data_IF_668927784578
#
_entry.id   IF_668927784578
#
_cell.length_a   1.000
_cell.length_b   1.000
_cell.length_c   1.000
_cell.angle_alpha   90.00
_cell.angle_beta   90.00
_cell.angle_gamma   90.00
#
_symmetry.space_group_name_H-M   'P 1'
#
loop_
_entity.id
_entity.type
_entity.pdbx_description
1 polymer ?
#
# COMPACT_ATOMS: atom_id res chain seq x y z
N UNK A 1 -28.45 -48.30 18.01
CA UNK A 1 -28.60 -48.72 18.99
C UNK A 1 -28.10 -48.36 20.75
N UNK A 2 -28.20 -47.12 21.01
CA UNK A 2 -28.72 -46.45 22.55
C UNK A 2 -28.37 -45.30 22.30
N UNK A 3 -29.46 -44.11 22.63
CA UNK A 3 -29.24 -43.06 23.10
C UNK A 3 -28.20 -42.51 24.34
N UNK A 4 -27.91 -41.86 24.06
CA UNK A 4 -27.46 -40.66 25.31
C UNK A 4 -27.14 -39.32 25.00
N UNK A 5 -28.64 -39.16 25.81
CA UNK A 5 -28.94 -37.47 26.07
C UNK A 5 -28.03 -36.65 26.44
N UNK A 6 -28.35 -35.00 26.41
CA UNK A 6 -28.03 -34.13 27.24
C UNK A 6 -28.53 -34.02 28.50
N UNK A 7 -28.08 -34.42 29.62
CA UNK A 7 -28.49 -33.75 30.78
C UNK A 7 -27.65 -34.64 32.29
N UNK A 8 -26.63 -34.45 32.59
CA UNK A 8 -25.88 -34.31 33.98
C UNK A 8 -24.70 -33.82 34.41
N UNK A 9 -24.56 -33.02 34.22
CA UNK A 9 -23.51 -32.12 35.09
C UNK A 9 -24.36 -30.74 35.90
N UNK A 10 -24.68 -31.73 37.25
CA UNK A 10 -24.74 -30.50 38.04
C UNK A 10 -24.23 -31.13 38.89
N UNK A 11 -23.95 -31.28 40.48
CA UNK A 11 -23.66 -31.12 41.86
C UNK A 11 -22.50 -32.36 42.11
N UNK A 12 -21.27 -31.92 42.11
CA UNK A 12 -20.46 -32.56 43.74
C UNK A 12 -19.64 -31.27 44.21
N UNK A 13 -20.35 -30.85 45.24
CA UNK A 13 -19.71 -29.81 46.33
C UNK A 13 -18.65 -30.56 47.17
N UNK A 14 -17.48 -30.55 47.46
CA UNK A 14 -16.71 -30.94 48.01
C UNK A 14 -15.42 -29.94 48.62
N UNK A 15 -15.11 -29.68 49.71
CA UNK A 15 -14.68 -28.49 50.68
C UNK A 15 -13.43 -29.34 50.59
N UNK A 16 -12.06 -28.37 50.56
CA UNK A 16 -10.74 -28.43 50.57
C UNK A 16 -9.81 -27.17 50.51
N UNK A 17 -9.32 -27.34 51.76
CA UNK A 17 -8.72 -25.54 51.97
C UNK A 17 -7.20 -25.28 51.26
N UNK A 18 -7.14 -24.31 50.56
CA UNK A 18 -5.48 -23.65 50.84
C UNK A 18 -4.14 -24.39 50.58
N UNK A 19 -3.93 -23.85 49.15
CA UNK A 19 -2.76 -23.35 48.93
C UNK A 19 -2.56 -22.89 47.90
N UNK A 20 -2.51 -21.03 48.46
CA UNK A 20 -2.41 -19.98 47.42
C UNK A 20 -0.63 -20.05 46.81
N UNK A 21 -0.52 -20.78 45.92
CA UNK A 21 1.00 -20.35 44.82
C UNK A 21 0.75 -18.99 44.16
N UNK A 22 0.70 -17.93 44.31
CA UNK A 22 0.72 -16.57 43.45
C UNK A 22 1.84 -17.10 41.95
N UNK A 23 1.31 -18.08 41.35
CA UNK A 23 2.05 -17.76 40.22
C UNK A 23 1.98 -16.46 39.36
N UNK A 24 2.62 -15.48 39.84
CA UNK A 24 2.50 -14.20 38.75
C UNK A 24 2.34 -14.40 37.58
N UNK A 25 1.15 -14.46 36.56
CA UNK A 25 1.15 -14.12 35.34
C UNK A 25 1.31 -12.96 34.84
N UNK A 26 2.75 -12.72 34.70
CA UNK A 26 3.38 -11.78 33.49
C UNK A 26 2.29 -11.76 32.70
N UNK A 27 1.34 -11.13 32.59
CA UNK A 27 0.42 -10.87 31.67
C UNK A 27 1.22 -9.71 30.41
N UNK A 28 1.54 -10.20 29.29
CA UNK A 28 2.06 -8.99 28.54
C UNK A 28 0.89 -8.12 28.61
N UNK A 29 0.79 -6.90 29.35
CA UNK A 29 0.11 -5.61 28.90
C UNK A 29 0.39 -4.98 27.48
N UNK A 30 -0.28 -4.96 26.66
CA UNK A 30 -0.55 -4.01 25.29
C UNK A 30 0.38 -2.59 26.46
N UNK A 31 1.41 -2.57 26.15
CA UNK A 31 1.91 -0.93 26.49
C UNK A 31 1.47 0.26 26.02
N UNK A 32 0.74 0.34 26.10
CA UNK A 32 0.18 1.48 25.63
C UNK A 32 -0.01 2.52 26.53
N UNK A 33 0.77 3.81 26.00
CA UNK A 33 1.00 5.42 26.46
C UNK A 33 2.66 5.45 26.89
N UNK A 34 3.59 6.00 25.99
CA UNK A 34 4.65 6.53 26.41
C UNK A 34 5.02 7.13 27.40
N UNK A 35 4.49 6.38 28.54
CA UNK A 35 4.85 6.79 29.82
C UNK A 35 6.22 6.90 30.28
N UNK A 36 7.44 6.53 29.25
CA UNK A 36 8.87 6.85 29.70
C UNK A 36 9.24 7.54 29.16
N UNK A 37 8.84 8.09 27.96
CA UNK A 37 9.37 9.11 27.26
C UNK A 37 9.72 8.93 26.02
N UNK A 38 9.66 7.49 25.45
CA UNK A 38 9.97 7.16 24.20
C UNK A 38 9.37 8.11 23.09
N UNK A 39 9.57 8.08 22.05
CA UNK A 39 8.36 8.31 20.71
C UNK A 39 8.33 7.13 20.30
N UNK A 40 7.10 7.47 20.36
CA UNK A 40 6.63 5.72 19.52
C UNK A 40 6.05 5.87 17.77
N UNK A 41 6.47 5.19 17.57
CA UNK A 41 6.49 5.21 16.06
C UNK A 41 5.92 3.98 15.25
N UNK A 42 4.81 4.30 14.26
CA UNK A 42 4.48 3.10 13.42
C UNK A 42 4.36 3.06 12.12
N UNK A 43 4.46 1.51 11.55
CA UNK A 43 4.76 1.40 10.08
C UNK A 43 4.01 0.34 9.54
N UNK A 44 3.73 -0.27 8.32
CA UNK A 44 3.49 -1.64 8.27
C UNK A 44 4.36 -1.92 7.15
N UNK A 45 4.02 -3.34 6.80
CA UNK A 45 5.25 -4.05 5.79
C UNK A 45 5.55 -5.81 6.66
N UNK A 46 5.88 -6.27 5.60
CA UNK A 46 6.03 -8.06 6.24
C UNK A 46 7.71 -7.78 6.66
N UNK A 47 7.64 -9.32 7.36
CA UNK A 47 8.81 -9.41 8.44
C UNK A 47 9.85 -8.88 8.25
N UNK A 48 10.50 -8.84 6.75
CA UNK A 48 11.71 -8.32 6.38
C UNK A 48 11.89 -6.63 6.67
N UNK A 49 10.80 -6.21 6.41
CA UNK A 49 10.98 -4.45 6.34
C UNK A 49 10.84 -4.69 7.84
N UNK A 50 10.12 -5.04 8.24
CA UNK A 50 9.87 -4.94 9.80
C UNK A 50 11.36 -4.72 10.99
N UNK A 51 12.51 -6.09 10.54
CA UNK A 51 13.49 -6.55 10.61
C UNK A 51 14.71 -5.00 10.58
N UNK A 52 14.50 -4.74 9.25
CA UNK A 52 15.46 -3.78 8.64
C UNK A 52 14.74 -2.38 8.75
N UNK A 53 13.48 -2.24 9.47
CA UNK A 53 13.16 -0.68 10.12
C UNK A 53 13.85 -0.55 11.59
N UNK A 54 14.07 -1.73 12.23
CA UNK A 54 14.14 -1.79 13.48
C UNK A 54 15.81 -2.08 13.76
N UNK A 55 16.69 -2.31 12.85
CA UNK A 55 17.95 -2.06 12.61
C UNK A 55 18.16 -0.46 12.34
N UNK A 56 17.51 0.13 11.69
CA UNK A 56 17.71 1.10 11.65
C UNK A 56 17.57 2.63 12.11
N UNK A 57 16.52 1.75 13.40
CA UNK A 57 15.99 2.59 14.89
C UNK A 57 17.11 2.46 16.01
N UNK A 58 18.13 1.34 15.43
CA UNK A 58 19.18 1.10 16.77
C UNK A 58 20.33 2.04 16.08
N UNK A 59 19.95 2.23 14.95
CA UNK A 59 21.03 3.42 14.55
C UNK A 59 21.08 4.30 14.50
N UNK A 60 19.64 4.81 14.54
CA UNK A 60 19.41 6.47 14.83
C UNK A 60 19.53 6.58 16.29
N UNK A 61 18.90 5.65 16.91
CA UNK A 61 19.26 5.42 19.00
C UNK A 61 20.85 5.26 19.18
N UNK A 62 21.68 4.96 18.52
CA UNK A 62 23.24 4.99 18.64
C UNK A 62 23.76 6.15 18.43
N UNK A 63 23.04 7.46 17.25
CA UNK A 63 23.11 8.88 16.99
C UNK A 63 22.47 9.49 17.86
N UNK A 64 21.57 9.48 18.66
CA UNK A 64 20.71 10.18 19.56
C UNK A 64 20.12 9.81 20.79
N UNK A 65 21.50 9.11 21.56
CA UNK A 65 21.23 8.02 22.65
C UNK A 65 20.33 8.99 23.83
N UNK A 66 19.59 10.20 23.84
CA UNK A 66 18.97 10.78 24.73
C UNK A 66 17.46 10.20 23.97
N UNK A 67 17.61 9.65 22.93
CA UNK A 67 16.28 9.86 22.24
C UNK A 67 15.67 8.06 22.22
N UNK A 68 14.46 7.72 23.16
CA UNK A 68 14.34 6.49 23.09
C UNK A 68 12.91 6.42 21.85
N UNK A 69 13.15 5.18 20.88
CA UNK A 69 11.75 5.25 19.71
C UNK A 69 11.30 4.00 20.60
N UNK A 70 10.14 3.88 20.72
CA UNK A 70 9.26 3.05 20.77
C UNK A 70 8.59 2.25 19.59
N UNK A 71 8.84 1.29 18.79
CA UNK A 71 8.31 1.11 17.05
C UNK A 71 6.97 0.08 17.41
N UNK A 72 6.05 0.30 16.75
CA UNK A 72 4.88 -0.21 16.78
C UNK A 72 4.58 -0.15 15.33
N UNK A 73 4.77 -2.39 14.65
CA UNK A 73 4.54 -2.60 13.53
C UNK A 73 3.63 -3.58 13.46
N UNK A 74 3.39 -4.07 12.17
CA UNK A 74 2.59 -5.19 11.72
C UNK A 74 2.43 -4.95 10.12
N UNK A 75 1.51 -6.43 9.38
CA UNK A 75 0.73 -6.42 8.39
C UNK A 75 0.33 -4.86 7.98
N UNK A 76 -0.27 -5.01 6.88
CA UNK A 76 -0.93 -3.78 6.60
C UNK A 76 -2.45 -3.52 7.36
N UNK A 77 -3.36 -4.55 7.27
CA UNK A 77 -4.67 -4.68 7.80
C UNK A 77 -4.31 -4.73 9.04
N UNK A 78 -3.53 -5.24 9.73
CA UNK A 78 -3.40 -5.28 11.25
C UNK A 78 -3.26 -4.15 11.72
N UNK A 79 -2.19 -3.14 11.11
CA UNK A 79 -2.00 -1.93 10.98
C UNK A 79 -3.05 -0.80 10.63
N UNK A 80 -3.74 -1.31 10.05
CA UNK A 80 -5.45 -0.87 10.11
C UNK A 80 -6.16 -0.77 11.07
N UNK A 81 -6.42 -1.79 11.63
CA UNK A 81 -7.53 -2.29 12.87
C UNK A 81 -7.02 -1.32 13.81
N UNK A 82 -5.20 -1.51 14.25
CA UNK A 82 -4.81 -0.67 15.27
C UNK A 82 -4.84 0.66 15.24
N UNK A 83 -4.77 1.02 13.91
CA UNK A 83 -4.48 2.52 14.51
C UNK A 83 -5.89 3.22 14.06
N UNK A 84 -7.13 2.39 13.59
CA UNK A 84 -8.22 3.13 13.80
C UNK A 84 -8.84 2.57 15.82
N UNK A 85 -8.83 1.64 15.94
CA UNK A 85 -8.96 1.60 17.83
C UNK A 85 -8.08 2.94 18.49
N UNK A 86 -6.77 3.13 17.77
CA UNK A 86 -5.94 4.13 18.79
C UNK A 86 -6.15 5.75 18.55
N UNK A 87 -7.06 5.83 16.92
CA UNK A 87 -7.46 6.95 17.01
C UNK A 87 -8.95 7.24 18.03
N UNK A 88 -9.82 5.97 17.54
CA UNK A 88 -10.85 5.92 18.61
C UNK A 88 -10.35 6.26 20.29
N UNK A 89 -9.53 5.99 20.66
CA UNK A 89 -9.32 5.87 21.90
C UNK A 89 -8.34 7.13 22.11
N UNK A 90 -8.21 7.91 21.34
CA UNK A 90 -6.87 9.00 20.95
C UNK A 90 -5.44 8.66 21.44
N UNK A 91 -4.67 7.62 21.93
CA UNK A 91 -3.76 6.59 21.98
C UNK A 91 -3.08 6.44 20.73
N UNK A 92 -2.82 7.54 19.78
CA UNK A 92 -1.84 7.86 18.23
C UNK A 92 -0.59 7.68 18.35
N UNK A 93 0.42 6.95 17.63
CA UNK A 93 1.73 6.93 18.18
C UNK A 93 2.13 8.02 17.38
N UNK A 94 3.75 8.61 18.19
CA UNK A 94 3.69 9.95 18.09
C UNK A 94 4.21 10.27 16.63
N UNK A 95 4.60 9.32 15.86
CA UNK A 95 4.92 9.53 14.36
C UNK A 95 4.73 8.24 13.87
N UNK A 96 3.95 8.05 12.32
CA UNK A 96 2.76 7.28 12.18
C UNK A 96 3.12 7.08 10.60
N UNK A 97 2.84 6.05 9.71
CA UNK A 97 2.61 6.10 8.05
C UNK A 97 0.91 6.01 7.95
N UNK A 98 0.88 6.55 6.97
CA UNK A 98 -0.72 7.58 6.88
C UNK A 98 -1.18 6.39 5.78
N UNK A 99 -2.19 5.34 5.60
CA UNK A 99 -2.78 4.70 4.61
C UNK A 99 -3.19 5.51 3.36
N UNK A 100 -3.49 4.77 2.38
CA UNK A 100 -3.36 5.95 0.71
C UNK A 100 -4.71 6.85 0.99
N UNK A 101 -5.74 5.99 1.07
CA UNK A 101 -7.24 5.95 1.40
C UNK A 101 -7.43 6.65 2.76
N UNK A 102 -6.49 7.19 3.39
CA UNK A 102 -6.18 7.47 5.18
C UNK A 102 -6.25 9.15 5.23
N UNK A 103 -5.57 9.47 3.94
CA UNK A 103 -5.07 11.01 4.52
C UNK A 103 -6.07 11.74 4.61
N UNK A 104 -6.96 12.20 3.79
CA UNK A 104 -7.87 13.35 4.36
C UNK A 104 -8.87 12.72 5.37
N UNK A 105 -9.09 11.15 5.53
CA UNK A 105 -9.97 11.26 7.11
C UNK A 105 -8.96 11.18 8.32
N UNK A 106 -7.98 11.40 8.20
CA UNK A 106 -7.12 11.20 9.66
C UNK A 106 -6.95 12.88 9.47
N UNK A 107 -6.81 13.95 8.88
CA UNK A 107 -6.97 15.00 8.77
C UNK A 107 -8.19 15.68 9.21
N UNK A 108 -9.36 15.38 8.90
CA UNK A 108 -10.57 15.47 9.64
C UNK A 108 -10.65 15.04 11.05
N UNK A 109 -10.24 13.91 11.29
CA UNK A 109 -10.19 13.44 12.43
C UNK A 109 -9.22 14.73 13.74
N UNK A 110 -8.18 15.62 12.75
CA UNK A 110 -7.67 16.53 13.62
C UNK A 110 -6.23 15.76 13.97
N UNK A 111 -5.74 14.52 13.21
CA UNK A 111 -4.25 13.79 14.06
C UNK A 111 -3.59 14.36 13.64
N UNK A 112 -2.85 15.43 12.76
CA UNK A 112 -1.63 15.92 11.94
C UNK A 112 -1.41 17.26 13.19
N UNK A 113 -0.41 16.98 13.42
CA UNK A 113 0.39 18.30 13.67
C UNK A 113 1.08 19.33 12.42
N UNK A 114 0.74 20.61 12.48
CA UNK A 114 1.38 21.46 11.60
C UNK A 114 3.07 21.58 12.31
N UNK A 115 3.48 21.60 10.95
CA UNK A 115 5.23 21.00 11.15
C UNK A 115 5.92 22.21 10.78
N UNK A 116 5.30 23.27 10.60
CA UNK A 116 5.87 24.67 10.38
C UNK A 116 6.87 24.97 10.85
N UNK A 117 8.21 25.50 10.80
CA UNK A 117 9.29 25.53 11.42
C UNK A 117 9.38 24.52 12.93
N UNK A 118 9.22 23.14 12.58
CA UNK A 118 9.51 22.14 13.58
C UNK A 118 10.83 21.87 13.80
N UNK A 119 11.48 22.11 14.85
CA UNK A 119 12.45 22.01 15.70
C UNK A 119 12.74 20.56 15.26
N UNK A 120 14.12 20.07 15.24
CA UNK A 120 14.58 18.91 14.70
C UNK A 120 14.05 18.31 13.26
N UNK A 121 13.18 19.17 12.36
CA UNK A 121 13.07 18.83 10.75
C UNK A 121 13.56 19.20 9.61
N UNK A 122 14.45 18.64 9.47
CA UNK A 122 15.40 19.30 8.20
C UNK A 122 14.89 18.74 6.76
N UNK A 123 14.53 19.81 6.21
CA UNK A 123 13.95 20.36 5.20
C UNK A 123 14.36 20.55 3.49
N UNK A 124 15.96 20.86 4.14
CA UNK A 124 16.69 21.31 3.16
C UNK A 124 17.20 20.80 1.75
N UNK A 125 16.92 19.37 1.64
CA UNK A 125 17.48 18.62 0.87
C UNK A 125 15.28 18.69 -0.26
N UNK A 126 15.18 19.95 0.00
CA UNK A 126 13.31 19.83 -0.85
C UNK A 126 13.07 21.21 -1.61
N UNK A 127 12.76 21.35 -2.58
CA UNK A 127 12.49 22.90 -3.06
C UNK A 127 11.39 23.28 -2.29
N UNK A 128 11.04 24.68 -2.38
CA UNK A 128 10.22 25.19 -1.96
C UNK A 128 8.55 24.77 -2.23
N UNK A 129 9.10 24.64 -3.86
CA UNK A 129 7.70 23.69 -4.20
C UNK A 129 7.27 22.63 -4.12
N UNK A 130 8.16 22.22 -3.63
CA UNK A 130 8.39 20.10 -3.13
C UNK A 130 7.60 20.91 -1.95
N UNK A 131 8.09 21.16 -0.77
CA UNK A 131 7.26 21.75 -0.09
C UNK A 131 5.59 22.19 0.24
N UNK A 132 5.62 23.10 -0.85
CA UNK A 132 4.14 23.20 -1.52
C UNK A 132 3.47 22.28 -1.64
N UNK A 133 3.70 21.71 -2.12
CA UNK A 133 2.65 20.20 -2.99
C UNK A 133 2.38 19.71 -1.65
N UNK A 134 3.19 19.10 -0.69
CA UNK A 134 3.27 18.18 0.81
C UNK A 134 1.96 18.88 1.19
N UNK A 135 1.66 20.46 1.15
CA UNK A 135 0.56 20.49 2.05
C UNK A 135 -0.57 20.53 1.93
N UNK A 136 -1.60 20.02 3.11
CA UNK A 136 -3.20 20.06 3.15
C UNK A 136 -3.87 21.29 3.67
N UNK A 137 -4.55 21.41 2.44
CA UNK A 137 -5.30 22.80 2.99
C UNK A 137 -4.41 24.07 3.60
N UNK A 138 -3.30 24.18 2.80
CA UNK A 138 -2.29 24.93 3.38
C UNK A 138 -1.60 25.06 4.50
N UNK A 139 -1.82 23.61 5.15
CA UNK A 139 -0.78 23.89 6.49
C UNK A 139 -0.27 22.49 5.47
N UNK A 140 1.70 22.54 6.55
CA UNK A 140 2.72 21.35 6.67
C UNK A 140 2.40 20.19 7.43
N UNK A 141 1.67 19.39 7.08
CA UNK A 141 0.71 18.59 8.61
C UNK A 141 1.36 16.81 8.12
N UNK A 142 1.64 16.78 6.71
CA UNK A 142 1.97 15.43 6.51
C UNK A 142 3.41 15.68 5.49
N UNK A 143 4.48 14.66 5.26
CA UNK A 143 5.71 14.57 4.58
C UNK A 143 5.28 13.39 3.96
N UNK A 144 6.24 13.39 2.00
CA UNK A 144 6.08 11.98 1.76
C UNK A 144 7.02 11.30 2.67
N UNK A 145 6.80 9.65 2.23
CA UNK A 145 7.70 8.58 2.99
C UNK A 145 8.77 8.60 1.67
N UNK A 146 8.25 7.92 0.80
CA UNK A 146 8.60 7.14 -0.31
C UNK A 146 7.55 7.20 -1.60
N UNK A 147 8.22 7.16 -2.53
CA UNK A 147 7.57 7.34 -3.89
C UNK A 147 7.64 6.36 -4.97
N UNK A 148 5.99 5.65 -5.62
CA UNK A 148 6.38 5.02 -6.36
C UNK A 148 4.83 5.12 -7.62
N UNK A 149 5.05 4.62 -8.53
CA UNK A 149 3.90 4.39 -9.89
C UNK A 149 3.35 3.09 -10.46
N UNK A 150 1.90 3.20 -10.70
CA UNK A 150 1.88 2.06 -11.06
C UNK A 150 2.38 1.37 -12.38
N UNK A 151 2.96 0.23 -12.41
CA UNK A 151 3.55 -0.60 -13.53
C UNK A 151 2.83 -1.69 -13.59
N UNK A 152 3.28 -2.52 -15.08
CA UNK A 152 2.95 -3.74 -15.36
C UNK A 152 3.91 -4.51 -14.61
N UNK A 153 4.35 -4.90 -13.88
CA UNK A 153 5.62 -6.19 -13.94
C UNK A 153 5.65 -7.14 -14.26
N UNK A 154 6.54 -8.24 -14.46
CA UNK A 154 5.90 -9.74 -15.04
C UNK A 154 7.70 -10.12 -14.89
N UNK A 155 7.27 -11.50 -15.23
CA UNK A 155 8.56 -12.49 -15.03
C UNK A 155 9.43 -12.83 -16.63
N UNK A 156 10.41 -12.40 -16.62
CA UNK A 156 11.12 -12.10 -17.88
C UNK A 156 11.59 -13.61 -17.93
N UNK A 157 12.19 -14.30 -16.96
CA UNK A 157 12.26 -15.58 -16.94
C UNK A 157 11.31 -16.42 -18.04
N UNK A 158 10.25 -16.48 -17.54
CA UNK A 158 9.15 -17.19 -18.56
C UNK A 158 8.96 -16.87 -19.74
N UNK A 159 9.47 -14.90 -19.98
CA UNK A 159 9.47 -14.54 -21.70
C UNK A 159 10.60 -15.43 -22.12
N UNK A 160 11.42 -15.57 -21.58
CA UNK A 160 13.28 -15.96 -22.31
C UNK A 160 12.66 -17.82 -22.39
N UNK A 161 12.18 -18.55 -21.25
CA UNK A 161 12.09 -19.82 -21.69
C UNK A 161 10.90 -20.02 -22.42
N UNK A 162 10.29 -19.01 -22.79
CA UNK A 162 9.13 -19.93 -23.63
C UNK A 162 9.56 -19.16 -25.15
N UNK A 163 9.97 -18.16 -25.49
CA UNK A 163 11.53 -17.42 -26.83
C UNK A 163 9.95 -16.04 -26.84
N UNK A 164 8.71 -15.63 -25.80
CA UNK A 164 8.26 -14.89 -26.19
C UNK A 164 8.90 -13.23 -25.34
N UNK A 165 7.98 -12.40 -26.35
CA UNK A 165 8.21 -11.10 -25.91
C UNK A 165 6.98 -10.21 -25.48
N UNK A 166 6.74 -9.11 -24.68
CA UNK A 166 5.51 -8.16 -25.01
C UNK A 166 5.64 -7.13 -25.54
N UNK A 167 4.81 -6.76 -26.18
CA UNK A 167 4.65 -5.83 -27.11
C UNK A 167 5.74 -4.69 -26.95
N UNK A 168 6.02 -4.02 -28.02
CA UNK A 168 6.96 -2.95 -27.59
C UNK A 168 5.88 -1.60 -27.30
N UNK A 169 5.61 -1.43 -27.86
CA UNK A 169 4.44 -0.33 -27.36
C UNK A 169 3.22 -1.21 -26.71
N UNK A 170 3.05 -0.73 -25.34
CA UNK A 170 2.25 -1.18 -24.65
C UNK A 170 0.05 -0.63 -24.51
N UNK A 171 -0.27 -1.29 -25.27
CA UNK A 171 -1.79 -1.06 -25.10
C UNK A 171 -2.79 -2.21 -24.47
N UNK A 172 -3.93 -1.53 -24.21
CA UNK A 172 -4.43 -2.28 -23.46
C UNK A 172 -5.05 -3.14 -23.95
N UNK A 173 -4.95 -3.26 -25.62
CA UNK A 173 -5.86 -4.04 -26.73
C UNK A 173 -4.96 -5.14 -26.73
N UNK A 174 -3.75 -4.60 -26.98
CA UNK A 174 -2.65 -5.84 -27.32
C UNK A 174 -2.06 -6.93 -26.24
N UNK A 175 -1.75 -6.00 -25.18
CA UNK A 175 -1.75 -6.84 -23.81
C UNK A 175 -2.53 -7.74 -23.33
N UNK A 176 -4.02 -7.78 -23.90
CA UNK A 176 -4.83 -8.34 -23.63
C UNK A 176 -4.57 -9.82 -24.37
N UNK A 177 -4.28 -9.60 -26.05
CA UNK A 177 -4.15 -10.59 -26.81
C UNK A 177 -3.13 -11.37 -26.75
N UNK A 178 -1.78 -10.66 -26.07
CA UNK A 178 -0.63 -11.15 -25.42
C UNK A 178 -0.99 -12.25 -24.39
N UNK A 179 -1.89 -11.65 -23.45
CA UNK A 179 -1.82 -12.39 -22.58
C UNK A 179 -2.55 -13.78 -22.31
N UNK A 180 -4.21 -13.31 -23.80
CA UNK A 180 -4.86 -14.45 -23.71
C UNK A 180 -3.87 -15.85 -24.65
N UNK A 181 -3.35 -15.31 -25.69
CA UNK A 181 -2.40 -16.38 -26.38
C UNK A 181 -1.08 -16.87 -25.43
N UNK A 182 -0.17 -16.13 -24.87
CA UNK A 182 0.57 -17.01 -23.71
C UNK A 182 -0.58 -17.94 -22.98
N UNK A 183 -1.30 -17.75 -22.68
CA UNK A 183 -2.59 -18.34 -21.08
C UNK A 183 -2.83 -19.87 -22.11
N UNK A 184 -3.18 -19.44 -23.52
CA UNK A 184 -3.35 -20.43 -24.60
C UNK A 184 -2.33 -21.71 -24.49
N UNK A 185 -0.77 -21.30 -25.02
CA UNK A 185 0.03 -22.27 -25.26
C UNK A 185 0.95 -21.94 -24.66
N UNK A 186 1.32 -21.44 -23.32
CA UNK A 186 2.61 -21.87 -22.81
C UNK A 186 2.18 -23.33 -22.32
N UNK A 187 3.86 -23.99 -21.92
CA UNK A 187 4.20 -25.11 -22.12
C UNK A 187 3.37 -25.78 -20.27
N UNK A 188 3.78 -24.75 -19.32
CA UNK A 188 3.46 -25.14 -18.27
C UNK A 188 2.25 -24.98 -17.62
N UNK A 189 0.76 -24.22 -18.23
CA UNK A 189 -0.54 -23.59 -17.81
C UNK A 189 0.07 -22.40 -17.19
N UNK A 190 0.89 -22.01 -17.15
CA UNK A 190 1.03 -20.22 -15.93
C UNK A 190 -0.19 -19.77 -16.64
N UNK A 191 -0.42 -18.88 -15.68
CA UNK A 191 -1.75 -17.71 -16.44
C UNK A 191 -0.98 -16.54 -16.58
N UNK A 192 -1.22 -15.49 -17.72
CA UNK A 192 -1.20 -14.60 -17.95
C UNK A 192 -0.76 -13.12 -17.34
N UNK A 193 -2.18 -12.88 -16.52
CA UNK A 193 -2.12 -11.97 -15.58
C UNK A 193 -2.86 -13.03 -14.57
N UNK A 194 -2.59 -11.98 -12.50
CA UNK A 194 -2.71 -12.13 -11.79
C UNK A 194 -3.89 -11.06 -11.62
N UNK A 195 -5.51 -11.99 -11.13
CA UNK A 195 -6.19 -11.25 -10.99
C UNK A 195 -6.54 -9.88 -9.92
N UNK A 196 -6.55 -9.16 -10.65
CA UNK A 196 -6.32 -7.44 -9.65
C UNK A 196 -6.76 -6.00 -9.49
N UNK A 197 -7.89 -6.16 -10.30
CA UNK A 197 -9.40 -5.15 -11.19
C UNK A 197 -9.37 -4.18 -9.55
N UNK A 198 -9.32 -5.01 -8.32
CA UNK A 198 -9.05 -3.71 -7.15
C UNK A 198 -7.96 -3.13 -6.78
N UNK A 199 -7.30 -3.59 -7.58
CA UNK A 199 -5.90 -2.90 -7.25
C UNK A 199 -5.73 -1.46 -7.68
N UNK A 200 -5.57 -0.21 -6.46
CA UNK A 200 -5.85 1.03 -6.73
C UNK A 200 -5.14 1.65 -7.90
N UNK A 201 -3.41 1.89 -7.78
CA UNK A 201 -2.90 2.28 -8.81
C UNK A 201 -3.35 2.13 -10.34
N UNK A 202 -3.06 0.76 -10.71
CA UNK A 202 -3.91 0.52 -12.41
C UNK A 202 -5.18 1.19 -12.48
N UNK A 203 -5.92 0.83 -11.79
CA UNK A 203 -7.63 1.32 -11.38
C UNK A 203 -7.44 2.80 -11.99
N UNK A 204 -6.51 3.74 -10.87
CA UNK A 204 -6.86 5.15 -11.35
C UNK A 204 -6.28 5.27 -12.24
N UNK A 205 -4.70 4.55 -12.97
CA UNK A 205 -4.07 4.87 -14.10
C UNK A 205 -5.12 5.10 -15.43
N UNK A 206 -6.02 3.37 -15.36
CA UNK A 206 -6.99 3.51 -16.23
C UNK A 206 -8.19 4.33 -16.43
N UNK A 207 -8.56 5.06 -15.49
CA UNK A 207 -9.93 5.91 -14.69
C UNK A 207 -8.57 7.14 -15.70
N UNK A 208 -7.47 7.58 -15.42
CA UNK A 208 -6.96 9.13 -16.22
C UNK A 208 -6.35 9.40 -17.26
N UNK A 209 -6.44 8.29 -18.34
CA UNK A 209 -6.21 7.48 -19.43
C UNK A 209 -7.75 7.73 -20.52
N UNK A 210 -8.70 7.62 -19.40
CA UNK A 210 -9.95 8.05 -20.01
C UNK A 210 -10.22 9.68 -19.64
N UNK A 211 -9.68 10.21 -19.33
CA UNK A 211 -9.73 11.80 -18.64
C UNK A 211 -10.56 11.58 -17.26
N UNK A 212 -11.19 10.88 -16.58
CA UNK A 212 -11.19 10.24 -15.31
C UNK A 212 -10.53 10.61 -14.25
N UNK A 213 -11.05 11.24 -13.11
CA UNK A 213 -9.93 10.79 -11.73
C UNK A 213 -10.48 10.27 -10.81
N UNK A 214 -9.86 9.62 -10.23
CA UNK A 214 -10.74 8.18 -9.15
C UNK A 214 -11.20 9.40 -8.10
N UNK A 215 -10.75 10.27 -7.50
CA UNK A 215 -10.97 11.12 -6.26
C UNK A 215 -11.55 12.42 -7.49
N UNK A 216 -11.69 13.63 -6.62
CA UNK A 216 -11.92 15.10 -7.87
C UNK A 216 -11.51 16.08 -6.47
N UNK A 217 -10.99 17.46 -6.85
CA UNK A 217 -10.65 17.97 -6.22
C UNK A 217 -11.75 18.67 -4.90
N UNK A 218 -12.70 18.08 -5.44
CA UNK A 218 -13.97 18.56 -4.18
C UNK A 218 -14.43 17.60 -3.52
N UNK A 219 -13.78 16.77 -3.50
CA UNK A 219 -13.92 15.21 -2.72
C UNK A 219 -14.83 14.27 -2.77
N UNK A 220 -15.22 14.33 -4.34
CA UNK A 220 -16.28 13.27 -4.44
C UNK A 220 -15.80 11.73 -4.93
N UNK A 221 -16.36 10.90 -5.60
CA UNK A 221 -15.81 10.08 -6.83
C UNK A 221 -15.65 10.37 -8.24
N UNK A 222 -14.56 10.89 -8.61
CA UNK A 222 -14.65 11.11 -10.42
C UNK A 222 -14.84 10.03 -11.05
N UNK A 223 -14.76 8.86 -10.68
CA UNK A 223 -14.67 8.04 -11.65
C UNK A 223 -16.21 7.26 -11.90
N UNK A 224 -16.65 7.27 -13.61
CA UNK A 224 -17.86 7.34 -13.90
C UNK A 224 -17.99 5.75 -13.86
N UNK A 225 -19.38 5.27 -13.66
CA UNK A 225 -20.19 4.15 -14.35
C UNK A 225 -19.84 2.99 -15.66
N UNK A 226 -19.08 4.25 -16.54
CA UNK A 226 -18.94 3.59 -17.86
C UNK A 226 -17.03 3.58 -18.19
N UNK A 227 -16.32 4.70 -17.16
CA UNK A 227 -15.47 3.85 -17.00
C UNK A 227 -14.80 2.98 -15.94
N UNK A 228 -15.16 2.64 -14.85
CA UNK A 228 -15.63 1.56 -14.12
C UNK A 228 -16.12 0.15 -14.70
N UNK A 229 -16.99 0.59 -15.68
CA UNK A 229 -17.92 -0.51 -16.36
C UNK A 229 -16.78 -1.17 -17.27
N UNK A 230 -15.74 -0.34 -17.95
CA UNK A 230 -14.76 -0.98 -19.36
C UNK A 230 -13.77 -1.23 -18.71
N UNK A 231 -13.26 -0.68 -17.04
CA UNK A 231 -11.89 -1.61 -16.53
C UNK A 231 -12.65 -3.11 -16.24
N UNK A 232 -13.87 -3.29 -15.82
CA UNK A 232 -14.57 -4.60 -15.08
C UNK A 232 -14.07 -5.40 -16.40
N UNK A 233 -15.03 -5.07 -17.59
CA UNK A 233 -15.07 -5.54 -19.10
C UNK A 233 -13.51 -6.14 -19.44
N UNK A 234 -12.16 -5.58 -19.49
CA UNK A 234 -11.15 -5.75 -19.89
C UNK A 234 -10.55 -6.40 -19.16
N UNK A 235 -10.65 -6.93 -17.56
CA UNK A 235 -10.75 -8.07 -16.71
C UNK A 235 -11.58 -9.21 -17.08
N UNK A 236 -12.53 -8.97 -17.08
CA UNK A 236 -13.94 -10.46 -17.36
C UNK A 236 -13.53 -11.10 -19.05
N UNK A 237 -13.05 -9.83 -19.83
CA UNK A 237 -12.82 -10.70 -20.98
C UNK A 237 -11.27 -11.64 -21.20
N UNK A 238 -10.17 -11.24 -20.23
CA UNK A 238 -9.32 -12.28 -19.48
C UNK A 238 -9.58 -13.17 -18.74
N UNK A 239 -10.73 -13.05 -17.89
CA UNK A 239 -11.28 -14.16 -16.77
C UNK A 239 -11.71 -15.41 -17.11
N UNK A 240 -12.84 -14.90 -18.43
CA UNK A 240 -13.10 -15.75 -19.22
C UNK A 240 -12.73 -16.51 -20.12
N UNK A 241 -11.88 -16.14 -20.37
CA UNK A 241 -10.98 -16.93 -21.27
C UNK A 241 -9.54 -17.85 -20.71
N UNK A 242 -10.09 -17.73 -19.43
CA UNK A 242 -9.05 -18.39 -18.22
C UNK A 242 -7.56 -17.92 -18.40
N UNK A 243 -7.22 -16.89 -18.60
CA UNK A 243 -6.12 -16.03 -18.70
C UNK A 243 -5.50 -15.43 -17.40
N UNK A 244 -6.17 -15.18 -16.10
CA UNK A 244 -5.89 -15.11 -15.24
C UNK A 244 -6.30 -15.92 -14.25
N UNK A 245 -5.52 -15.79 -13.00
CA UNK A 245 -5.58 -15.98 -11.01
C UNK A 245 -7.38 -16.05 -11.39
N UNK A 246 -7.76 -16.85 -10.36
CA UNK A 246 -8.76 -16.64 -9.34
C UNK A 246 -8.62 -15.75 -8.51
N UNK A 247 -9.50 -15.06 -7.61
CA UNK A 247 -9.60 -14.45 -6.63
C UNK A 247 -9.23 -15.22 -5.37
N UNK A 248 -9.82 -16.20 -5.33
CA UNK A 248 -9.41 -17.59 -4.33
C UNK A 248 -7.53 -18.32 -4.20
N UNK A 249 -7.12 -18.01 -5.90
CA UNK A 249 -5.68 -18.27 -5.75
C UNK A 249 -5.12 -17.50 -5.04
N UNK A 250 -5.50 -16.08 -4.88
CA UNK A 250 -4.86 -14.93 -4.71
C UNK A 250 -5.19 -14.71 -2.58
N UNK A 251 -5.96 -15.76 -2.35
CA UNK A 251 -5.95 -15.35 -0.78
C UNK A 251 -5.11 -16.69 -0.12
N UNK A 252 -4.45 -15.52 1.29
CA UNK A 252 -3.92 -15.98 2.16
C UNK A 252 -2.36 -15.62 1.81
N UNK A 253 -1.60 -15.38 0.48
CA UNK A 253 -0.50 -15.19 -0.32
C UNK A 253 -0.41 -14.29 0.33
N UNK A 254 0.98 -14.00 1.20
CA UNK A 254 2.23 -12.89 1.20
C UNK A 254 3.00 -12.46 0.36
N UNK A 255 3.51 -11.77 0.22
CA UNK A 255 2.19 -10.07 0.70
C UNK A 255 1.26 -10.08 -0.16
N UNK A 256 0.37 -9.58 0.40
CA UNK A 256 -0.93 -9.41 0.20
C UNK A 256 -1.57 -8.61 -1.14
N UNK A 257 -0.51 -8.17 -1.95
CA UNK A 257 -1.03 -7.61 -3.27
C UNK A 257 -0.78 -8.70 -4.46
N UNK A 258 -1.68 -8.97 -5.56
CA UNK A 258 -1.27 -9.42 -6.78
C UNK A 258 0.05 -9.75 -6.90
N UNK A 259 0.60 -11.18 -7.25
CA UNK A 259 1.83 -11.68 -7.22
C UNK A 259 1.72 -11.70 -8.73
N UNK A 260 3.62 -12.36 -9.53
CA UNK A 260 3.67 -12.77 -10.40
C UNK A 260 4.65 -14.40 -10.18
N UNK A 261 4.88 -14.41 -8.99
CA UNK A 261 5.46 -15.35 -8.63
C UNK A 261 6.04 -16.42 -9.85
N UNK A 262 5.47 -17.71 -9.10
CA UNK A 262 6.02 -19.01 -9.98
C UNK A 262 4.73 -19.41 -10.96
N UNK A 263 3.81 -18.92 -10.89
CA UNK A 263 2.48 -19.42 -11.53
C UNK A 263 1.91 -18.53 -12.72
N UNK A 264 2.41 -16.93 -12.55
CA UNK A 264 1.77 -15.77 -13.36
C UNK A 264 2.52 -15.24 -14.34
N UNK A 265 2.63 -14.99 -15.49
CA UNK A 265 3.41 -14.25 -16.43
C UNK A 265 3.67 -13.16 -15.84
N UNK A 266 2.69 -12.06 -15.54
CA UNK A 266 2.39 -10.84 -15.63
C UNK A 266 1.38 -10.49 -14.20
N UNK A 267 1.75 -8.87 -13.66
CA UNK A 267 0.25 -8.20 -12.91
C UNK A 267 1.02 -7.05 -12.21
N UNK A 268 -0.46 -6.37 -12.09
CA UNK A 268 -0.06 -4.91 -11.96
C UNK A 268 0.16 -4.50 -10.78
N UNK A 269 0.68 -3.70 -10.34
CA UNK A 269 1.64 -3.55 -9.19
C UNK A 269 2.25 -1.86 -9.05
N UNK A 270 2.76 -1.59 -7.66
CA UNK A 270 3.39 -0.50 -7.46
C UNK A 270 4.68 -0.64 -8.02
N UNK A 271 5.72 -0.04 -8.22
CA UNK A 271 6.75 -0.01 -9.07
C UNK A 271 8.33 -0.52 -7.98
N UNK A 272 7.57 -0.38 -6.59
CA UNK A 272 8.49 -0.74 -5.43
C UNK A 272 8.39 -2.63 -5.65
N UNK A 273 7.32 -2.94 -5.38
CA UNK A 273 6.98 -4.48 -5.24
C UNK A 273 7.55 -5.48 -5.80
N UNK A 274 8.41 -4.87 -7.01
CA UNK A 274 9.87 -5.89 -7.67
C UNK A 274 10.61 -6.45 -7.03
N UNK A 275 10.96 -5.66 -5.57
CA UNK A 275 11.94 -6.00 -4.99
C UNK A 275 11.45 -7.07 -3.96
N UNK A 276 10.52 -6.90 -3.29
CA UNK A 276 9.78 -7.75 -2.42
C UNK A 276 9.29 -9.08 -3.40
N UNK A 277 9.30 -9.12 -4.63
CA UNK A 277 8.71 -10.47 -5.43
C UNK A 277 10.05 -10.98 -5.62
N UNK A 278 11.28 -10.48 -5.76
CA UNK A 278 12.88 -10.95 -6.15
C UNK A 278 12.58 -11.45 -4.75
N UNK A 279 13.06 -11.05 -3.82
CA UNK A 279 13.43 -11.54 -2.61
C UNK A 279 12.24 -13.06 -2.13
N UNK A 280 11.14 -12.87 -2.65
CA UNK A 280 10.02 -14.28 -2.63
C UNK A 280 10.62 -15.28 -3.67
N UNK A 281 11.25 -15.14 -4.86
CA UNK A 281 11.36 -16.02 -5.76
C UNK A 281 12.78 -15.74 -6.84
N UNK A 282 13.70 -16.16 -5.64
CA UNK A 282 15.19 -15.89 -6.17
C UNK A 282 15.59 -16.69 -7.58
N UNK A 283 14.55 -17.55 -7.92
CA UNK A 283 15.02 -18.48 -8.78
C UNK A 283 14.54 -17.59 -10.11
N UNK A 284 14.17 -16.74 -10.07
CA UNK A 284 13.30 -16.03 -11.31
C UNK A 284 13.66 -13.93 -11.45
N UNK A 285 13.68 -14.17 -12.85
CA UNK A 285 13.86 -12.38 -13.05
C UNK A 285 13.15 -11.74 -13.12
N UNK A 286 12.50 -10.99 -12.22
CA UNK A 286 11.87 -10.07 -12.96
C UNK A 286 11.83 -8.63 -13.30
N UNK A 287 10.85 -8.19 -14.22
CA UNK A 287 11.07 -6.61 -14.64
C UNK A 287 9.89 -5.91 -14.80
N UNK A 288 10.12 -4.79 -14.91
CA UNK A 288 8.68 -3.80 -15.02
C UNK A 288 8.52 -2.85 -16.01
N UNK A 289 7.27 -2.66 -16.42
CA UNK A 289 7.09 -1.15 -17.45
C UNK A 289 5.71 -0.25 -17.28
N UNK A 290 5.99 0.74 -17.30
CA UNK A 290 4.88 1.81 -17.70
C UNK A 290 3.78 0.63 -17.69
N UNK A 291 2.89 1.10 -16.83
CA UNK A 291 0.83 0.63 -17.73
C UNK A 291 0.92 0.87 -19.14
N UNK A 292 -0.19 -0.38 -19.54
CA UNK A 292 -0.30 -0.17 -20.99
C UNK A 292 -1.44 1.00 -21.45
N UNK A 293 -0.94 1.87 -22.16
CA UNK A 293 -1.91 3.08 -22.36
C UNK A 293 -3.11 2.80 -23.56
N UNK A 294 -4.07 3.40 -23.28
CA UNK A 294 -5.08 3.76 -24.56
C UNK A 294 -4.57 4.34 -25.99
N UNK A 295 -5.20 4.03 -27.28
CA UNK A 295 -4.41 5.20 -28.21
C UNK A 295 -4.91 6.38 -28.07
N UNK A 296 -5.18 6.57 -27.47
CA UNK A 296 -6.30 7.99 -27.39
C UNK A 296 -6.34 8.68 -26.13
N UNK A 297 -4.82 7.94 -24.84
CA UNK A 297 -4.91 8.30 -23.75
C UNK A 297 -4.96 9.84 -23.19
N UNK A 298 -5.52 10.51 -22.26
CA UNK A 298 -5.51 11.45 -21.95
C UNK A 298 -4.45 12.08 -21.72
N UNK A 299 -4.15 13.43 -22.01
CA UNK A 299 -2.77 14.28 -21.49
C UNK A 299 -2.31 14.17 -20.09
N UNK A 300 -1.51 13.89 -19.51
CA UNK A 300 -1.25 13.99 -18.10
C UNK A 300 -1.78 12.64 -17.28
N UNK A 301 -1.71 11.63 -17.82
CA UNK A 301 -2.63 10.59 -17.40
C UNK A 301 -1.34 9.91 -16.01
N UNK A 302 -0.47 10.22 -16.22
CA UNK A 302 0.52 9.79 -15.41
C UNK A 302 0.57 10.28 -13.91
N UNK A 303 1.23 9.43 -13.23
CA UNK A 303 1.34 10.33 -12.24
C UNK A 303 2.24 9.42 -10.81
N UNK A 304 3.24 10.14 -10.03
CA UNK A 304 3.65 9.40 -9.14
C UNK A 304 3.32 9.61 -7.82
N UNK A 305 2.49 8.46 -7.05
CA UNK A 305 1.71 8.13 -5.56
C UNK A 305 3.36 8.79 -4.63
N UNK A 306 2.19 9.50 -3.94
CA UNK A 306 3.44 9.56 -2.55
C UNK A 306 2.97 9.23 -1.16
N UNK A 307 3.68 8.14 -0.68
CA UNK A 307 3.20 7.31 0.44
C UNK A 307 3.29 8.62 1.68
N UNK A 308 2.58 8.73 2.73
CA UNK A 308 2.95 9.83 3.84
C UNK A 308 2.85 9.31 5.18
N UNK A 309 3.73 9.94 5.65
CA UNK A 309 3.60 9.99 7.30
C UNK A 309 3.44 11.20 8.11
N UNK A 310 3.17 11.33 9.22
CA UNK A 310 2.36 12.66 10.19
C UNK A 310 3.11 12.30 11.67
N UNK A 311 3.35 13.71 11.78
CA UNK A 311 3.10 13.68 13.37
C UNK A 311 1.57 14.05 14.16
N UNK A 312 1.65 12.73 15.34
CA UNK A 312 0.24 13.01 15.88
C UNK A 312 0.58 14.75 16.72
N UNK A 313 -1.15 15.38 16.32
CA UNK A 313 -1.36 16.73 16.84
C UNK A 313 -1.11 16.41 18.44
N UNK A 314 -1.28 15.37 19.41
CA UNK A 314 -1.41 15.13 20.59
C UNK A 314 -0.23 14.66 21.25
N UNK A 315 1.08 14.74 20.05
CA UNK A 315 2.33 14.81 21.03
C UNK A 315 2.84 15.84 22.30
N UNK A 316 3.06 15.23 22.91
CA UNK A 316 3.94 16.26 24.19
C UNK A 316 4.81 17.24 23.74
N UNK A 317 4.84 18.57 24.07
CA UNK A 317 5.93 19.49 23.53
C UNK A 317 7.31 19.03 23.50
N UNK A 318 7.44 18.15 25.10
CA UNK A 318 8.97 18.06 25.28
C UNK A 318 8.92 16.35 24.22
N UNK A 319 8.41 15.91 23.52
CA UNK A 319 8.56 15.18 22.76
C UNK A 319 8.57 15.54 20.85
N UNK A 320 8.04 16.58 20.76
CA UNK A 320 7.90 17.08 19.11
C UNK A 320 9.23 17.26 18.70
N UNK A 321 10.25 17.66 19.48
CA UNK A 321 11.58 17.70 18.42
C UNK A 321 12.40 16.72 18.26
N UNK A 322 11.90 15.70 18.90
CA UNK A 322 13.01 14.12 18.93
C UNK A 322 12.08 13.12 18.24
N UNK A 323 10.73 13.65 17.72
CA UNK A 323 9.79 12.99 16.92
C UNK A 323 10.00 13.56 15.63
N UNK A 324 10.46 15.22 15.61
CA UNK A 324 11.10 15.60 14.30
C UNK A 324 12.37 15.44 13.74
N UNK A 325 13.17 15.10 14.86
CA UNK A 325 14.32 14.43 14.15
C UNK A 325 14.25 12.83 13.73
N UNK A 326 13.26 12.24 14.28
CA UNK A 326 13.27 11.13 13.57
C UNK A 326 12.28 11.06 12.58
N UNK A 327 11.59 11.83 12.02
CA UNK A 327 10.95 12.15 10.82
C UNK A 327 12.00 12.48 9.81
N UNK A 328 13.37 13.70 10.50
CA UNK A 328 14.08 13.73 9.52
C UNK A 328 15.16 12.60 9.16
N UNK A 329 15.69 11.85 10.30
CA UNK A 329 15.83 10.69 9.99
C UNK A 329 15.35 9.40 8.73
N UNK A 330 13.91 9.33 8.86
CA UNK A 330 13.38 8.78 7.73
C UNK A 330 13.15 9.45 6.20
N UNK A 331 13.35 10.99 6.27
CA UNK A 331 13.84 11.38 5.00
C UNK A 331 15.25 10.96 4.27
N UNK A 332 16.34 11.76 5.31
CA UNK A 332 17.17 12.24 4.58
C UNK A 332 18.74 11.53 4.90
N UNK A 333 18.24 9.73 6.02
CA UNK A 333 19.44 9.27 6.39
C UNK A 333 20.00 8.30 5.19
N UNK A 334 20.67 7.97 4.76
CA UNK A 334 21.35 7.13 4.11
C UNK A 334 21.63 5.83 4.44
N UNK A 335 21.97 5.72 5.62
CA UNK A 335 22.12 4.77 6.68
C UNK A 335 20.84 3.81 6.80
N UNK A 336 19.58 4.44 7.14
CA UNK A 336 18.01 4.05 6.60
C UNK A 336 17.87 3.55 5.43
N UNK A 337 18.17 4.39 4.22
CA UNK A 337 18.14 3.35 3.11
C UNK A 337 18.90 2.70 2.75
N UNK A 338 20.41 2.63 2.75
CA UNK A 338 20.66 0.95 3.14
C UNK A 338 20.32 -0.18 3.90
N UNK A 339 19.17 0.36 4.30
CA UNK A 339 19.30 -1.03 5.36
C UNK A 339 17.87 -0.88 5.06
N UNK A 340 16.94 -0.56 4.70
CA UNK A 340 15.75 -0.78 3.84
C UNK A 340 15.38 -1.19 2.57
N UNK A 341 16.42 -0.06 2.12
CA UNK A 341 16.01 -0.69 0.54
C UNK A 341 15.17 0.46 -0.18
N UNK A 342 14.67 0.13 -1.15
CA UNK A 342 13.87 0.38 -1.98
C UNK A 342 12.07 -0.23 -1.88
N UNK A 343 12.11 -1.33 -0.93
CA UNK A 343 11.20 -2.13 -1.35
C UNK A 343 9.77 -1.81 -0.72
N UNK A 344 10.03 -0.53 0.27
CA UNK A 344 9.20 0.65 0.65
C UNK A 344 8.42 1.92 -0.40
N UNK A 345 9.42 1.71 -1.23
CA UNK A 345 9.52 2.89 -2.82
C UNK A 345 10.55 3.66 -2.69
N UNK A 346 11.06 4.66 -3.81
CA UNK A 346 11.99 5.56 -3.55
C UNK A 346 11.90 6.59 -3.00
N UNK A 347 12.98 7.07 -1.90
CA UNK A 347 12.97 7.99 -1.20
C UNK A 347 12.73 9.20 -2.02
N UNK A 348 11.62 10.12 -1.74
CA UNK A 348 11.69 11.65 -2.17
C UNK A 348 12.51 12.74 -1.95
N UNK A 349 13.85 12.36 -1.25
CA UNK A 349 14.82 12.97 -1.78
C UNK A 349 15.91 12.45 -2.65
N UNK A 350 16.01 12.96 -3.81
CA UNK A 350 16.38 12.88 -4.76
C UNK A 350 18.27 12.52 -4.85
N UNK A 351 18.61 13.57 -4.29
CA UNK A 351 19.89 13.43 -3.73
C UNK A 351 20.34 11.87 -3.00
N UNK A 352 19.48 11.96 -2.16
CA UNK A 352 19.66 10.64 -1.15
C UNK A 352 19.38 9.46 -1.90
N UNK A 353 18.38 9.28 -3.29
CA UNK A 353 18.46 8.12 -4.54
C UNK A 353 19.71 8.15 -5.40
N UNK A 354 20.02 9.37 -5.52
CA UNK A 354 21.37 9.35 -6.31
C UNK A 354 22.57 8.77 -5.90
N UNK A 355 22.70 9.17 -4.49
CA UNK A 355 23.60 8.69 -3.64
C UNK A 355 23.67 6.96 -3.30
N UNK A 356 22.15 6.34 -3.34
CA UNK A 356 21.98 4.91 -3.34
C UNK A 356 21.93 4.34 -4.61
N UNK A 357 22.06 4.32 -5.71
CA UNK A 357 21.80 3.97 -6.80
C UNK A 357 23.42 3.25 -7.14
N UNK A 358 24.32 3.40 -6.74
CA UNK A 358 25.61 2.53 -7.07
C UNK A 358 25.45 1.69 -6.51
N UNK A 359 24.87 1.38 -5.11
CA UNK A 359 24.96 -0.18 -4.20
C UNK A 359 23.93 -0.43 -4.32
N UNK A 360 22.72 0.22 -5.02
CA UNK A 360 21.43 -0.56 -5.35
C UNK A 360 21.37 -1.86 -5.79
N UNK A 361 20.63 -2.68 -5.82
CA UNK A 361 20.26 -4.47 -6.45
C UNK A 361 19.82 -3.96 -7.64
N UNK A 362 20.01 -4.93 -8.72
CA UNK A 362 19.37 -4.67 -9.77
C UNK A 362 17.87 -4.64 -9.88
N UNK A 363 17.12 -5.11 -9.08
CA UNK A 363 15.60 -4.85 -8.71
C UNK A 363 15.35 -3.30 -8.18
N UNK A 364 16.39 -2.72 -7.82
CA UNK A 364 16.04 -1.61 -7.10
C UNK A 364 16.87 -0.51 -8.44
N UNK A 365 17.44 -0.90 -8.98
CA UNK A 365 18.15 -0.13 -10.39
C UNK A 365 16.59 -0.12 -11.06
N UNK A 366 16.03 -0.74 -11.40
CA UNK A 366 14.80 -0.78 -12.14
C UNK A 366 13.47 0.05 -11.78
N UNK A 367 13.47 -0.07 -10.15
CA UNK A 367 12.18 1.04 -9.24
C UNK A 367 12.95 2.46 -9.70
N UNK A 368 14.63 2.43 -9.31
CA UNK A 368 14.91 3.59 -10.03
C UNK A 368 14.70 4.36 -10.84
N UNK A 369 14.86 3.68 -12.35
CA UNK A 369 14.66 4.03 -13.65
C UNK A 369 13.02 4.33 -13.93
N UNK A 370 12.26 3.34 -14.01
CA UNK A 370 10.69 3.84 -13.94
C UNK A 370 10.40 4.79 -12.93
N UNK A 371 10.63 5.14 -11.61
CA UNK A 371 11.02 6.50 -10.98
C UNK A 371 10.78 7.66 -11.34
N UNK A 372 12.10 7.55 -12.62
CA UNK A 372 12.48 8.85 -12.96
C UNK A 372 12.10 8.89 -14.65
N UNK A 373 11.88 7.63 -15.02
CA UNK A 373 11.23 7.93 -16.17
C UNK A 373 9.29 8.76 -16.22
N UNK A 374 8.90 8.70 -15.05
CA UNK A 374 7.73 8.75 -15.04
C UNK A 374 7.32 10.04 -13.85
N UNK A 375 8.45 10.59 -13.11
CA UNK A 375 8.83 11.90 -13.05
C UNK A 375 9.28 12.79 -14.60
N UNK A 376 9.56 12.07 -15.31
CA UNK A 376 9.86 13.47 -16.65
C UNK A 376 8.40 13.19 -17.81
N UNK A 377 7.69 12.51 -17.01
CA UNK A 377 6.38 12.12 -18.38
C UNK A 377 5.50 13.80 -17.72
N UNK A 378 4.04 14.59 -18.27
CA UNK A 378 3.40 15.29 -18.09
C UNK A 378 2.22 14.76 -17.06
N UNK A 379 1.69 15.44 -15.85
CA UNK A 379 1.55 14.47 -15.13
C UNK A 379 0.12 15.96 -14.24
N UNK A 380 -1.32 15.61 -14.78
CA UNK A 380 -2.13 16.54 -14.04
C UNK A 380 -2.12 16.13 -12.80
N UNK A 381 -2.86 17.09 -11.72
CA UNK A 381 -2.57 17.03 -10.68
C UNK A 381 -3.65 15.79 -9.67
N UNK A 382 -3.26 15.06 -9.10
CA UNK A 382 -4.17 13.70 -8.32
C UNK A 382 -4.40 14.18 -7.10
N UNK A 383 -5.86 14.02 -6.96
CA UNK A 383 -6.18 14.35 -5.25
C UNK A 383 -6.43 13.34 -4.38
N UNK A 384 -6.51 13.62 -3.74
CA UNK A 384 -6.54 12.36 -2.27
C UNK A 384 -8.14 11.96 -1.91
N UNK A 385 -7.83 10.39 -1.45
CA UNK A 385 -9.47 10.14 -1.26
C UNK A 385 -9.93 10.77 -0.22
N UNK A 386 -11.23 11.50 -0.34
CA UNK A 386 -11.92 12.34 0.54
C UNK A 386 -12.73 11.26 2.19
N UNK A 387 -12.87 11.99 3.21
CA UNK A 387 -13.60 11.11 4.22
C UNK A 387 -14.82 10.35 3.64
N UNK A 388 -14.97 8.96 4.24
CA UNK A 388 -15.92 8.05 3.97
C UNK A 388 -15.47 6.98 2.85
N UNK A 389 -14.14 7.47 2.05
CA UNK A 389 -14.19 6.58 0.65
C UNK A 389 -12.98 5.32 1.65
N UNK A 390 -13.19 5.42 2.40
CA UNK A 390 -11.83 4.21 3.54
C UNK A 390 -12.03 2.68 2.62
N UNK A 391 -13.47 2.69 2.76
CA UNK A 391 -13.93 1.06 2.51
C UNK A 391 -13.82 0.98 1.01
N UNK A 392 -13.92 2.11 -0.01
CA UNK A 392 -14.36 1.61 -1.32
C UNK A 392 -13.46 0.59 -2.04
N UNK A 393 -12.29 -0.23 -1.58
CA UNK A 393 -11.60 -1.39 -2.32
C UNK A 393 -12.86 -2.50 -1.97
N UNK A 394 -13.31 -2.48 -0.57
CA UNK A 394 -14.12 -3.42 -0.69
C UNK A 394 -15.38 -3.83 -1.01
N UNK A 395 -15.79 -2.60 -1.29
CA UNK A 395 -16.99 -2.21 -2.35
C UNK A 395 -16.94 -2.86 -3.95
N UNK A 396 -15.70 -2.28 -4.07
CA UNK A 396 -15.46 -3.02 -6.10
C UNK A 396 -15.03 -4.54 -5.61
N UNK A 397 -14.04 -4.90 -4.64
CA UNK A 397 -14.14 -6.40 -4.68
C UNK A 397 -15.52 -7.26 -4.41
N UNK A 398 -16.93 -6.58 -3.63
CA UNK A 398 -17.96 -7.04 -3.50
C UNK A 398 -18.74 -7.80 -4.84
N UNK A 399 -18.89 -6.34 -5.81
CA UNK A 399 -19.62 -6.16 -6.90
C UNK A 399 -18.78 -7.04 -7.90
N UNK A 400 -17.25 -7.06 -7.75
CA UNK A 400 -16.51 -7.86 -8.74
C UNK A 400 -16.82 -9.82 -8.69
N UNK A 401 -16.96 -9.84 -7.06
CA UNK A 401 -17.32 -11.24 -6.59
C UNK A 401 -18.62 -11.71 -7.27
N UNK A 402 -20.04 -10.70 -7.55
CA UNK A 402 -20.95 -11.15 -7.57
C UNK A 402 -21.23 -11.00 -9.46
N UNK A 403 -19.86 -10.46 -10.17
CA UNK A 403 -19.86 -10.48 -11.90
C UNK A 403 -19.33 -11.96 -11.61
N UNK A 404 -18.26 -12.10 -11.21
CA UNK A 404 -17.37 -13.61 -11.16
C UNK A 404 -18.46 -14.89 -11.08
N UNK A 405 -19.37 -14.69 -9.98
CA UNK A 405 -20.43 -15.36 -9.84
C UNK A 405 -21.68 -15.39 -10.98
N UNK A 406 -21.54 -15.07 -12.01
CA UNK A 406 -22.78 -14.64 -12.75
C UNK A 406 -23.81 -13.72 -12.21
N UNK A 407 -23.98 -13.35 -10.82
CA UNK A 407 -24.90 -13.46 -10.33
C UNK A 407 -25.68 -11.72 -10.41
N UNK A 408 -24.72 -11.02 -11.40
CA UNK A 408 -24.33 -9.54 -11.80
C UNK A 408 -24.18 -8.85 -12.79
N UNK A 409 -24.53 -8.41 -13.96
CA UNK A 409 -23.76 -7.98 -14.78
C UNK A 409 -23.31 -6.74 -14.82
N UNK A 410 -22.31 -6.34 -15.60
CA UNK A 410 -20.64 -5.47 -15.61
C UNK A 410 -21.81 -4.28 -15.24
N UNK A 411 -22.21 -3.80 -16.24
CA UNK A 411 -22.96 -2.22 -16.21
C UNK A 411 -23.82 -2.32 -14.54
N UNK A 412 -24.28 -3.22 -14.34
CA UNK A 412 -25.25 -3.30 -12.80
C UNK A 412 -24.34 -3.15 -12.12
N UNK A 413 -22.95 -3.80 -12.13
CA UNK A 413 -21.71 -4.12 -10.82
C UNK A 413 -20.95 -2.38 -10.73
N UNK A 414 -21.03 -2.20 -11.94
CA UNK A 414 -20.09 -0.90 -12.16
C UNK A 414 -21.20 0.19 -11.52
N UNK A 415 -22.45 0.36 -11.70
CA UNK A 415 -23.23 1.19 -11.14
C UNK A 415 -23.91 1.41 -9.53
N UNK A 416 -23.71 -0.09 -9.44
CA UNK A 416 -23.76 -0.32 -7.93
C UNK A 416 -22.81 0.25 -6.87
N UNK A 417 -21.71 -0.10 -7.64
CA UNK A 417 -20.01 0.49 -7.17
C UNK A 417 -19.99 2.08 -6.71
N UNK A 418 -20.64 2.74 -8.42
CA UNK A 418 -20.35 4.23 -8.17
C UNK A 418 -21.67 4.47 -6.77
N UNK A 419 -22.99 3.94 -7.10
CA UNK A 419 -24.17 4.65 -5.70
C UNK A 419 -23.26 4.06 -4.66
N UNK A 420 -22.27 2.75 -4.17
CA UNK A 420 -22.30 2.73 -2.65
C UNK A 420 -20.83 3.68 -2.22
N UNK A 421 -20.24 4.05 -2.99
CA UNK A 421 -18.98 4.85 -2.50
C UNK A 421 -19.34 6.54 -2.97
N UNK A 422 -20.54 6.81 -3.60
CA UNK A 422 -20.62 7.77 -3.00
C UNK A 422 -21.42 8.42 -2.08
N UNK A 423 -22.96 6.78 -1.69
CA UNK A 423 -22.77 7.08 -0.60
C UNK A 423 -22.19 7.16 0.70
N UNK A 424 -21.70 5.92 1.10
CA UNK A 424 -20.21 6.54 1.67
C UNK A 424 -19.61 7.70 2.12
N UNK A 425 -19.42 8.15 1.20
CA UNK A 425 -18.86 9.80 1.02
C UNK A 425 -19.93 10.88 1.44
N UNK A 426 -21.05 10.34 1.35
CA UNK A 426 -22.04 11.63 1.82
C UNK A 426 -22.86 11.38 2.88
N UNK A 427 -22.37 10.02 3.63
CA UNK A 427 -22.71 9.97 5.14
C UNK A 427 -21.31 10.07 5.84
N UNK A 428 -20.21 10.61 5.50
CA UNK A 428 -18.98 11.05 6.51
C UNK A 428 -19.14 12.02 6.63
#
# INVERSE_FOLDING_TARGET
MSDLTRRSFLTWTGVGALSVAAMSLAGCSPSGSGGDGSVRFAWWGGSERQQAYLEALDAFTAKHPEIKVAPEFGDYDAYQERMTTQMAARDVPDVFWIPSAAVLTYRDAGLYRNLDGASGLDLSAFSAEQIESFRLDGELNTLPKSLFSPVLRYNATFLEDEGAALPEQLTWDNLAEFLLDYSANNADGRKGVSYGPYHDMPFESFLRQHGEDLWTEDGALGASVDGVGAWIDWWEKLRHAGATTTMSEQDGIEPSWPQVGDKVLTTFANSNHIVDEAQAFPDYEFDQRDVPALEDAAAGYHFTYYSRFAMYEGVPDERVEAAAQLMSFNLNSPELLSLVGLSAGAPPNAELLDQYEPDATPDEKKVIAITREIAETEQRPRFEAPAGSGNWRNLLIRELEEVTLGEKSVPDAAAAFVEAVEGEIAGA
#
